data_IF_309688813391
#
_entry.id   IF_309688813391
#
_cell.length_a   1.000
_cell.length_b   1.000
_cell.length_c   1.000
_cell.angle_alpha   90.00
_cell.angle_beta   90.00
_cell.angle_gamma   90.00
#
_symmetry.space_group_name_H-M   'P 1'
#
loop_
_entity.id
_entity.type
_entity.pdbx_description
1 polymer ?
#
# COMPACT_ATOMS: atom_id res chain seq x y z
N UNK A 1 -11.82 -34.17 -2.89
CA UNK A 1 -10.82 -32.76 -2.59
C UNK A 1 -11.74 -31.72 -2.41
N UNK A 2 -11.94 -30.75 -1.16
CA UNK A 2 -12.80 -29.44 -1.45
C UNK A 2 -11.93 -28.59 -2.51
N UNK A 3 -12.59 -28.23 -3.29
CA UNK A 3 -12.29 -27.14 -4.65
C UNK A 3 -12.43 -26.05 -4.42
N UNK A 4 -11.34 -25.21 -4.80
CA UNK A 4 -11.42 -23.55 -4.59
C UNK A 4 -12.79 -22.89 -4.23
N UNK A 5 -14.06 -22.83 -4.78
CA UNK A 5 -15.16 -22.70 -4.81
C UNK A 5 -15.14 -23.29 -3.27
N UNK A 6 -15.31 -24.21 -3.09
CA UNK A 6 -15.33 -24.34 -1.07
C UNK A 6 -15.10 -24.22 -0.43
N UNK A 7 -13.61 -23.65 -0.69
CA UNK A 7 -12.95 -22.96 0.38
C UNK A 7 -13.18 -22.00 0.57
N UNK A 8 -13.78 -20.89 -0.70
CA UNK A 8 -14.05 -19.24 -0.85
C UNK A 8 -15.58 -19.34 0.16
N UNK A 9 -16.63 -20.66 -0.07
CA UNK A 9 -17.70 -20.75 0.76
C UNK A 9 -18.01 -20.79 2.02
N UNK A 10 -16.60 -21.48 2.45
CA UNK A 10 -16.41 -21.50 4.02
C UNK A 10 -15.27 -20.75 4.75
N UNK A 11 -14.86 -19.81 3.69
CA UNK A 11 -14.05 -18.36 4.38
C UNK A 11 -14.85 -17.43 4.34
N UNK A 12 -16.34 -17.04 4.21
CA UNK A 12 -17.36 -16.20 4.06
C UNK A 12 -17.11 -15.04 2.62
N UNK A 13 -17.10 -13.67 3.77
CA UNK A 13 -16.34 -12.44 2.72
C UNK A 13 -15.27 -12.28 1.86
N UNK A 14 -14.42 -13.25 1.44
CA UNK A 14 -12.92 -12.98 1.61
C UNK A 14 -13.02 -11.92 0.27
N UNK A 15 -12.42 -10.56 0.47
CA UNK A 15 -12.28 -10.01 0.03
C UNK A 15 -10.89 -9.58 -0.84
N UNK A 16 -9.90 -10.49 -0.49
CA UNK A 16 -8.85 -10.26 -1.23
C UNK A 16 -8.12 -11.30 -1.63
N UNK A 17 -7.44 -12.08 -2.23
CA UNK A 17 -6.69 -13.34 -2.68
C UNK A 17 -5.14 -12.73 -3.11
N UNK A 18 -3.91 -13.27 -2.62
CA UNK A 18 -2.95 -12.60 -2.76
C UNK A 18 -1.85 -13.91 -3.19
N UNK A 19 -1.33 -13.95 -4.42
CA UNK A 19 -0.68 -15.08 -5.51
C UNK A 19 0.99 -13.99 -5.22
N UNK A 20 1.78 -14.59 -3.91
CA UNK A 20 3.28 -14.13 -3.61
C UNK A 20 3.82 -15.88 -3.90
N UNK A 21 5.08 -15.37 -4.03
CA UNK A 21 6.15 -16.32 -4.48
C UNK A 21 7.27 -16.17 -5.36
N UNK A 22 8.14 -16.57 -5.34
CA UNK A 22 9.56 -16.06 -6.73
C UNK A 22 8.79 -16.22 -7.94
N UNK A 23 9.79 -15.71 -8.98
CA UNK A 23 9.37 -15.37 -10.68
C UNK A 23 9.65 -17.03 -11.43
N UNK A 24 8.53 -17.20 -11.90
CA UNK A 24 8.52 -18.49 -12.37
C UNK A 24 7.87 -19.69 -11.88
N UNK A 25 7.17 -19.16 -11.15
CA UNK A 25 6.11 -20.62 -10.43
C UNK A 25 4.72 -19.88 -10.79
N UNK A 26 4.37 -19.46 -12.15
CA UNK A 26 2.89 -19.61 -12.36
C UNK A 26 2.07 -18.57 -11.95
N UNK A 27 2.13 -17.61 -10.79
CA UNK A 27 1.85 -17.02 -10.59
C UNK A 27 0.54 -16.44 -10.63
N UNK A 28 0.70 -15.54 -12.13
CA UNK A 28 0.16 -14.52 -12.90
C UNK A 28 -0.72 -15.55 -14.21
N UNK A 29 -0.55 -16.79 -14.31
CA UNK A 29 -1.26 -17.61 -14.43
C UNK A 29 -2.63 -17.78 -14.06
N UNK A 30 -1.59 -18.14 -12.51
CA UNK A 30 -2.88 -18.89 -11.56
C UNK A 30 -4.19 -17.55 -11.06
N UNK A 31 -3.32 -16.22 -10.85
CA UNK A 31 -4.75 -14.95 -10.59
C UNK A 31 -5.59 -14.58 -11.94
N UNK A 32 -5.03 -15.26 -12.89
CA UNK A 32 -6.17 -14.65 -14.35
C UNK A 32 -6.77 -15.76 -13.79
N UNK A 33 -6.28 -17.00 -14.35
CA UNK A 33 -7.24 -18.03 -14.04
C UNK A 33 -8.56 -18.17 -12.96
N UNK A 34 -7.84 -17.82 -11.60
CA UNK A 34 -8.77 -17.45 -10.83
C UNK A 34 -9.86 -16.68 -10.53
N UNK A 35 -9.02 -14.90 -11.25
CA UNK A 35 -10.36 -14.11 -11.68
C UNK A 35 -11.63 -14.46 -12.98
N UNK A 36 -10.76 -15.03 -13.77
CA UNK A 36 -11.68 -15.64 -14.75
C UNK A 36 -12.61 -16.64 -14.13
N UNK A 37 -12.54 -17.54 -13.67
CA UNK A 37 -13.50 -18.38 -12.66
C UNK A 37 -14.47 -17.89 -12.22
N UNK A 38 -14.24 -17.04 -11.34
CA UNK A 38 -14.77 -16.20 -10.31
C UNK A 38 -15.81 -15.42 -11.28
N UNK A 39 -15.45 -14.67 -12.00
CA UNK A 39 -16.46 -13.58 -12.85
C UNK A 39 -17.02 -14.94 -13.51
N UNK A 40 -17.03 -15.89 -14.44
CA UNK A 40 -17.47 -16.18 -15.16
C UNK A 40 -18.34 -17.62 -14.62
N UNK A 41 -18.12 -18.04 -13.95
CA UNK A 41 -18.20 -19.54 -13.10
C UNK A 41 -19.24 -19.12 -11.78
N UNK A 42 -18.69 -18.26 -10.57
CA UNK A 42 -19.22 -18.09 -9.83
C UNK A 42 -20.06 -16.42 -9.89
N UNK A 43 -20.16 -16.05 -10.87
CA UNK A 43 -20.82 -14.60 -10.89
C UNK A 43 -20.15 -13.57 -10.25
N UNK A 44 -19.28 -14.07 -9.17
CA UNK A 44 -18.57 -12.22 -8.80
C UNK A 44 -17.99 -11.39 -9.61
N UNK A 45 -18.23 -10.04 -9.35
CA UNK A 45 -17.43 -9.13 -9.77
C UNK A 45 -16.08 -8.66 -9.17
N UNK A 46 -14.96 -9.48 -9.98
CA UNK A 46 -13.50 -9.26 -9.88
C UNK A 46 -12.65 -8.30 -10.59
N UNK A 47 -11.67 -7.61 -9.99
CA UNK A 47 -10.40 -7.18 -10.24
C UNK A 47 -9.39 -8.16 -9.92
N UNK A 48 -8.48 -8.20 -11.27
CA UNK A 48 -6.99 -8.89 -10.55
C UNK A 48 -6.15 -7.99 -11.38
N UNK A 49 -5.09 -7.44 -10.42
CA UNK A 49 -4.38 -6.61 -10.29
C UNK A 49 -3.16 -6.52 -10.10
N UNK A 50 -1.98 -6.01 -10.75
CA UNK A 50 -0.51 -6.30 -10.98
C UNK A 50 0.25 -5.24 -10.38
N UNK A 51 1.08 -4.75 -9.94
CA UNK A 51 2.36 -3.83 -9.91
C UNK A 51 3.47 -4.40 -10.46
N UNK A 52 3.54 -5.22 -11.17
CA UNK A 52 4.58 -6.06 -11.54
C UNK A 52 5.25 -5.21 -13.28
N UNK A 53 6.30 -4.92 -13.22
CA UNK A 53 6.15 -4.10 -14.66
C UNK A 53 6.64 -4.62 -15.95
N UNK A 54 6.84 -6.37 -15.73
CA UNK A 54 6.93 -6.89 -17.04
C UNK A 54 5.81 -7.61 -17.50
N UNK A 55 4.34 -6.33 -17.24
CA UNK A 55 2.69 -6.19 -18.14
C UNK A 55 2.69 -7.93 -18.41
N UNK A 56 2.53 -8.48 -17.32
CA UNK A 56 2.56 -10.13 -17.57
C UNK A 56 1.26 -10.41 -17.42
N UNK A 57 -0.21 -9.49 -16.99
CA UNK A 57 -1.11 -9.73 -17.56
C UNK A 57 -2.19 -9.47 -18.82
N UNK A 58 -1.27 -8.26 -19.31
CA UNK A 58 -1.22 -8.01 -20.65
C UNK A 58 -0.86 -9.03 -21.62
N UNK A 59 -0.04 -9.95 -21.42
CA UNK A 59 -0.03 -11.04 -22.53
C UNK A 59 -0.99 -12.30 -22.23
N UNK A 60 -1.30 -12.29 -21.05
CA UNK A 60 -2.45 -13.31 -20.39
C UNK A 60 -3.77 -12.96 -21.48
N UNK A 61 -3.78 -11.90 -21.11
CA UNK A 61 -5.62 -11.61 -22.00
C UNK A 61 -5.34 -10.92 -22.95
N UNK A 62 -4.40 -11.35 -23.88
CA UNK A 62 -3.76 -10.60 -24.85
C UNK A 62 -4.35 -8.88 -25.64
N UNK A 63 -4.52 -8.57 -24.22
CA UNK A 63 -4.71 -6.73 -24.47
C UNK A 63 -3.84 -6.03 -22.99
N UNK A 64 -3.29 -4.81 -24.30
CA UNK A 64 -2.42 -4.12 -23.12
C UNK A 64 -3.34 -2.84 -21.73
N UNK A 65 -3.15 -3.66 -20.74
CA UNK A 65 -3.35 -2.48 -19.76
C UNK A 65 -2.86 -1.63 -18.79
N UNK A 66 -1.33 -1.70 -19.24
CA UNK A 66 -0.47 -1.25 -18.73
C UNK A 66 -0.87 0.69 -18.89
N UNK A 67 -0.47 0.96 -17.33
CA UNK A 67 -0.62 2.13 -17.19
C UNK A 67 -2.15 2.86 -17.70
N UNK A 68 -3.30 2.08 -17.96
CA UNK A 68 -4.59 2.58 -18.95
C UNK A 68 -5.74 2.52 -17.77
N UNK A 69 -5.36 2.05 -16.81
CA UNK A 69 -6.50 2.17 -15.56
C UNK A 69 -7.48 0.95 -16.04
N UNK A 70 -8.50 0.83 -15.00
CA UNK A 70 -9.25 -0.46 -15.06
C UNK A 70 -10.04 -0.81 -16.14
N UNK A 71 -9.44 -2.16 -17.08
CA UNK A 71 -10.38 -2.07 -18.08
C UNK A 71 -11.41 -3.39 -18.12
N UNK A 72 -12.46 -3.72 -18.27
CA UNK A 72 -13.40 -4.61 -18.31
C UNK A 72 -12.79 -5.99 -19.42
N UNK A 73 -12.60 -7.33 -19.02
CA UNK A 73 -12.02 -8.27 -20.33
C UNK A 73 -13.53 -8.63 -20.33
N UNK A 74 -13.84 -9.31 -19.91
CA UNK A 74 -14.59 -10.33 -20.02
C UNK A 74 -15.84 -9.69 -18.30
N UNK A 75 -17.23 -10.13 -19.01
CA UNK A 75 -18.65 -9.39 -18.24
C UNK A 75 -18.04 -9.64 -16.76
N UNK A 76 -18.07 -9.56 -15.68
CA UNK A 76 -17.75 -8.93 -14.10
C UNK A 76 -16.01 -9.16 -13.86
N UNK A 77 -15.04 -9.47 -15.06
CA UNK A 77 -14.20 -9.85 -14.80
C UNK A 77 -13.01 -7.82 -15.45
N UNK A 78 -12.83 -7.37 -14.38
CA UNK A 78 -11.89 -6.65 -14.52
C UNK A 78 -10.33 -6.86 -14.42
N UNK A 79 -9.41 -5.51 -15.16
CA UNK A 79 -8.15 -5.91 -15.14
C UNK A 79 -7.51 -4.54 -15.08
N UNK A 80 -6.53 -4.31 -14.22
CA UNK A 80 -5.22 -3.17 -14.11
C UNK A 80 -3.97 -3.82 -14.31
N UNK A 81 -3.27 -3.35 -14.86
CA UNK A 81 -1.37 -2.89 -14.90
C UNK A 81 -1.21 -1.72 -14.40
N UNK A 82 -0.97 -1.42 -13.01
CA UNK A 82 -0.15 -0.31 -12.34
C UNK A 82 0.72 -0.30 -12.68
N UNK A 83 1.62 1.27 -13.39
CA UNK A 83 2.44 1.66 -13.25
C UNK A 83 3.28 2.23 -11.76
N UNK A 84 3.80 1.26 -11.44
CA UNK A 84 4.75 1.67 -10.29
C UNK A 84 5.75 2.46 -10.24
N UNK A 85 6.43 2.63 -11.71
CA UNK A 85 7.30 3.06 -11.84
C UNK A 85 6.93 4.99 -11.60
N UNK A 86 6.02 5.02 -12.28
CA UNK A 86 5.32 6.13 -12.28
C UNK A 86 4.55 7.03 -10.51
N UNK A 87 4.09 5.87 -9.78
CA UNK A 87 3.62 5.91 -8.62
C UNK A 87 4.37 6.35 -7.50
N UNK A 88 5.46 5.92 -7.67
CA UNK A 88 7.12 6.65 -6.83
C UNK A 88 7.67 7.57 -7.00
N UNK A 89 7.40 7.78 -8.60
CA UNK A 89 7.39 9.56 -9.25
C UNK A 89 6.50 10.41 -8.67
N UNK A 90 5.50 10.37 -8.85
CA UNK A 90 4.16 10.61 -8.07
C UNK A 90 4.36 10.92 -6.40
N UNK A 91 4.95 9.95 -5.60
CA UNK A 91 5.03 10.06 -4.73
C UNK A 91 6.28 10.98 -4.09
N UNK A 92 7.15 10.49 -5.04
CA UNK A 92 8.37 11.67 -4.75
C UNK A 92 8.16 12.94 -5.06
N UNK A 93 7.25 13.62 -5.95
CA UNK A 93 6.65 14.71 -6.00
C UNK A 93 5.82 15.58 -4.77
N UNK A 94 5.23 14.53 -4.64
CA UNK A 94 4.13 15.15 -3.02
C UNK A 94 4.90 14.97 -1.85
N UNK A 95 5.95 14.49 -1.67
CA UNK A 95 6.81 14.66 -0.53
C UNK A 95 8.03 15.89 -1.12
N UNK A 96 8.14 16.09 -1.88
CA UNK A 96 8.98 17.40 -2.45
C UNK A 96 7.83 18.89 -2.11
N UNK A 97 7.08 18.43 -2.50
CA UNK A 97 5.83 19.22 -2.31
C UNK A 97 5.34 19.74 -0.69
N UNK A 98 5.14 18.62 0.17
CA UNK A 98 4.96 18.95 1.62
C UNK A 98 6.62 19.53 2.06
N UNK A 99 7.70 18.86 1.98
CA UNK A 99 8.79 20.05 2.51
C UNK A 99 8.61 20.87 2.14
N UNK A 100 8.04 21.73 0.48
CA UNK A 100 7.84 23.37 0.09
C UNK A 100 7.28 23.82 1.86
N UNK A 101 5.64 23.19 1.05
CA UNK A 101 4.70 23.70 1.91
C UNK A 101 4.96 23.53 3.68
N UNK A 102 5.25 22.57 4.38
CA UNK A 102 5.52 22.96 5.66
C UNK A 102 6.69 24.06 5.91
N UNK A 103 7.72 23.88 5.22
CA UNK A 103 8.74 25.12 5.58
C UNK A 103 8.80 26.38 5.01
N UNK A 104 8.00 26.39 4.19
CA UNK A 104 7.23 27.64 3.00
C UNK A 104 8.53 27.59 2.19
N UNK A 105 9.08 26.95 1.58
CA UNK A 105 10.52 26.99 0.20
C UNK A 105 9.90 27.44 -0.67
N UNK A 106 10.71 28.60 -1.43
CA UNK A 106 10.13 28.33 -2.83
C UNK A 106 10.63 27.12 -3.85
N UNK A 107 11.94 26.73 -3.31
CA UNK A 107 12.57 26.02 -3.84
C UNK A 107 13.30 24.42 -2.62
N UNK A 108 13.73 23.30 -3.03
CA UNK A 108 13.72 22.33 -2.13
C UNK A 108 15.78 22.85 -2.24
N UNK A 109 16.68 22.56 -0.83
CA UNK A 109 17.81 22.41 -1.52
C UNK A 109 18.64 21.34 -2.25
N UNK A 110 19.25 21.48 -3.00
CA UNK A 110 19.79 20.58 -3.60
C UNK A 110 20.77 19.12 -2.88
N UNK A 111 20.94 19.24 -1.93
CA UNK A 111 21.15 18.37 -1.42
C UNK A 111 20.03 17.24 -0.65
N UNK A 112 19.05 17.98 -0.46
CA UNK A 112 17.67 16.94 -0.01
C UNK A 112 16.96 16.82 -0.93
N UNK A 113 16.74 17.31 -2.65
CA UNK A 113 16.40 16.92 -3.46
C UNK A 113 17.20 15.69 -4.15
N UNK A 114 18.61 15.83 -4.03
CA UNK A 114 19.37 15.18 -4.96
C UNK A 114 19.05 13.44 -3.98
N UNK A 115 18.94 13.43 -2.67
CA UNK A 115 18.79 12.91 -1.67
C UNK A 115 17.12 12.07 -1.91
N UNK A 116 15.98 13.04 -2.29
CA UNK A 116 15.16 11.93 -2.55
C UNK A 116 15.05 11.32 -4.10
N UNK A 117 15.70 12.19 -4.97
CA UNK A 117 15.89 11.98 -5.81
C UNK A 117 16.68 10.25 -6.13
N UNK A 118 17.24 9.55 -5.63
CA UNK A 118 18.21 8.36 -5.12
C UNK A 118 17.58 7.28 -4.82
N UNK A 119 16.69 8.10 -4.28
CA UNK A 119 15.43 6.39 -3.30
C UNK A 119 14.72 6.08 -3.92
N UNK A 120 14.03 6.92 -5.34
CA UNK A 120 13.43 6.22 -6.46
C UNK A 120 13.87 4.73 -6.76
N UNK A 121 15.28 4.58 -6.85
CA UNK A 121 15.82 3.25 -6.75
C UNK A 121 15.98 2.61 -6.00
N UNK A 122 15.08 2.50 -4.90
CA UNK A 122 15.22 1.56 -3.60
C UNK A 122 14.20 0.42 -3.73
N UNK A 123 13.78 -0.88 -3.71
CA UNK A 123 13.09 -1.77 -3.37
C UNK A 123 12.04 -1.45 -2.85
N UNK A 124 12.51 -0.97 -1.56
CA UNK A 124 11.62 -0.67 -0.70
C UNK A 124 10.08 0.26 -1.21
N UNK A 125 10.74 1.67 -1.75
CA UNK A 125 10.21 2.59 -2.48
C UNK A 125 8.79 1.86 -4.16
N UNK A 126 9.17 0.84 -4.14
CA UNK A 126 8.49 -0.01 -5.24
C UNK A 126 7.97 -0.69 -4.28
N UNK A 127 7.85 -1.63 -3.14
CA UNK A 127 7.22 -1.99 -2.48
C UNK A 127 6.13 -1.55 -1.84
N UNK A 128 6.08 -0.52 -1.29
CA UNK A 128 5.56 0.99 -0.78
C UNK A 128 4.50 1.51 -1.55
N UNK A 129 5.03 1.61 -2.96
CA UNK A 129 3.94 2.20 -4.23
C UNK A 129 2.85 0.56 -4.13
N UNK A 130 3.75 -0.51 -4.62
CA UNK A 130 2.49 -1.52 -5.14
C UNK A 130 1.83 -1.35 -3.61
N UNK A 131 1.74 -1.67 -2.35
CA UNK A 131 1.02 -1.51 -1.36
C UNK A 131 -0.07 -0.33 -1.60
N UNK A 132 0.25 0.90 -0.99
CA UNK A 132 -0.42 1.75 -1.10
C UNK A 132 -1.63 1.59 -2.46
N UNK A 133 -0.99 1.02 -4.11
CA UNK A 133 -1.92 1.02 -4.81
C UNK A 133 -3.28 -0.16 -4.53
N UNK A 134 -2.77 -1.47 -3.89
CA UNK A 134 -3.37 -2.81 -3.53
C UNK A 134 -4.58 -1.75 -2.55
N UNK A 135 -3.90 -0.84 -1.30
CA UNK A 135 -4.92 -0.28 -0.48
C UNK A 135 -5.66 0.41 -0.97
N UNK A 136 -5.68 1.41 -2.08
CA UNK A 136 -6.51 2.45 -2.82
C UNK A 136 -7.79 1.28 -3.28
N UNK A 137 -7.22 0.65 -4.22
CA UNK A 137 -8.46 -0.26 -4.99
C UNK A 137 -8.86 -1.02 -3.94
N UNK A 138 -8.66 -1.56 -2.87
CA UNK A 138 -9.52 -2.67 -2.11
C UNK A 138 -10.51 -1.70 -0.88
N UNK A 139 -9.72 -0.23 -0.87
CA UNK A 139 -11.01 0.40 -0.17
C UNK A 139 -11.69 1.06 -1.02
N UNK A 140 -12.03 1.42 -1.98
CA UNK A 140 -12.78 1.80 -3.03
C UNK A 140 -13.95 1.04 -3.08
N UNK A 141 -13.77 -0.64 -1.82
CA UNK A 141 -14.80 -1.57 -2.18
C UNK A 141 -15.95 -1.93 -3.57
N UNK A 142 -15.47 -1.55 -5.11
CA UNK A 142 -16.52 -1.53 -6.06
C UNK A 142 -16.55 -3.02 -6.83
N UNK A 143 -15.68 -3.74 -6.05
CA UNK A 143 -15.40 -5.44 -6.57
C UNK A 143 -15.81 -6.03 -5.20
N UNK A 144 -16.53 -7.58 -5.64
CA UNK A 144 -16.52 -8.81 -4.50
C UNK A 144 -15.49 -9.58 -4.01
N UNK A 145 -14.37 -9.63 -4.98
CA UNK A 145 -13.12 -10.05 -4.91
C UNK A 145 -11.90 -8.93 -5.99
N UNK A 146 -11.48 -9.07 -4.80
CA UNK A 146 -9.56 -8.74 -5.41
C UNK A 146 -8.50 -9.64 -5.48
N UNK A 147 -8.13 -9.60 -6.69
CA UNK A 147 -6.99 -10.90 -7.08
C UNK A 147 -5.76 -9.84 -7.32
N UNK A 148 -4.26 -10.20 -6.38
CA UNK A 148 -3.45 -9.28 -6.65
C UNK A 148 -2.28 -10.84 -7.16
N UNK A 149 -1.99 -9.92 -8.38
CA UNK A 149 -0.72 -10.88 -8.88
C UNK A 149 0.47 -10.08 -7.99
N UNK A 150 1.43 -10.44 -7.49
CA UNK A 150 2.27 -9.92 -6.50
C UNK A 150 3.47 -10.14 -7.30
N UNK A 151 4.40 -9.15 -7.78
CA UNK A 151 5.57 -8.90 -8.29
C UNK A 151 6.20 -10.01 -7.24
N UNK A 152 7.45 -10.20 -8.06
CA UNK A 152 8.43 -11.43 -7.12
C UNK A 152 9.48 -10.86 -5.87
N UNK A 153 8.98 -10.05 -5.33
CA UNK A 153 9.30 -9.35 -4.33
C UNK A 153 10.36 -10.18 -2.90
N UNK A 154 11.27 -10.51 -3.06
CA UNK A 154 12.42 -11.04 -1.95
C UNK A 154 11.97 -11.04 -0.83
N UNK A 155 11.28 -10.04 -0.36
CA UNK A 155 10.55 -9.30 1.03
C UNK A 155 9.56 -9.56 1.46
N UNK A 156 8.40 -9.88 0.99
CA UNK A 156 7.35 -9.78 1.37
C UNK A 156 6.94 -10.53 2.76
N UNK A 157 7.52 -11.52 3.25
CA UNK A 157 7.27 -11.85 4.88
C UNK A 157 8.32 -11.10 5.88
N UNK A 158 9.05 -10.05 5.22
CA UNK A 158 9.75 -9.34 6.23
C UNK A 158 9.16 -7.76 6.50
N UNK A 159 8.23 -7.89 5.61
CA UNK A 159 7.16 -6.79 5.58
C UNK A 159 6.28 -6.72 6.99
N UNK A 160 5.85 -7.74 7.06
CA UNK A 160 5.12 -7.68 8.72
C UNK A 160 5.97 -7.77 10.05
N UNK A 161 7.31 -8.21 9.94
CA UNK A 161 7.92 -8.44 10.52
C UNK A 161 9.23 -6.38 10.84
N UNK A 162 8.81 -5.78 9.59
CA UNK A 162 9.21 -4.47 9.22
C UNK A 162 8.16 -3.22 9.79
N UNK A 163 6.91 -3.34 9.46
CA UNK A 163 5.21 -3.36 10.48
C UNK A 163 5.36 -2.64 11.58
N UNK A 164 6.19 -3.96 12.19
CA UNK A 164 5.86 -4.21 13.56
C UNK A 164 7.15 -3.67 14.55
N UNK A 165 8.12 -3.37 13.58
CA UNK A 165 9.61 -2.72 13.91
C UNK A 165 9.43 -0.87 13.84
N UNK A 166 8.54 -0.63 12.72
CA UNK A 166 8.17 0.82 12.27
C UNK A 166 7.50 1.09 13.46
N UNK A 167 5.96 0.06 13.81
CA UNK A 167 5.22 0.42 14.53
C UNK A 167 5.72 0.32 16.31
N UNK A 168 6.54 -0.15 16.57
CA UNK A 168 7.44 0.01 17.74
C UNK A 168 8.27 1.53 17.69
N UNK A 169 8.87 1.68 16.49
CA UNK A 169 9.43 2.97 16.31
C UNK A 169 8.58 3.88 16.62
N UNK A 170 7.78 3.95 15.93
CA UNK A 170 6.32 5.34 15.70
C UNK A 170 5.97 5.29 17.20
N UNK A 171 5.62 4.38 17.77
CA UNK A 171 5.31 4.71 19.45
C UNK A 171 6.28 5.32 20.63
N UNK A 172 7.65 4.82 20.50
CA UNK A 172 8.49 5.38 20.94
C UNK A 172 9.18 6.73 20.64
N UNK A 173 8.94 7.19 19.54
CA UNK A 173 8.61 8.91 19.07
C UNK A 173 7.85 9.37 19.71
N UNK A 174 6.22 8.99 19.70
CA UNK A 174 5.37 9.06 20.43
C UNK A 174 5.31 9.28 21.37
N UNK A 175 5.94 8.89 22.68
CA UNK A 175 5.78 9.09 23.69
C UNK A 175 7.07 9.63 24.40
N UNK A 176 8.31 9.90 23.35
CA UNK A 176 9.15 10.95 23.84
C UNK A 176 8.66 12.59 23.44
N UNK A 177 7.54 12.64 22.04
CA UNK A 177 6.74 13.54 22.61
C UNK A 177 6.09 14.13 23.14
N UNK A 178 5.00 13.32 23.59
CA UNK A 178 4.53 13.55 24.55
C UNK A 178 4.94 13.98 25.76
N UNK A 179 5.95 13.08 26.17
CA UNK A 179 6.60 13.96 27.30
C UNK A 179 7.26 15.11 27.37
N UNK A 180 7.81 15.73 25.55
CA UNK A 180 8.12 17.30 25.70
C UNK A 180 7.34 17.88 25.91
N UNK A 181 6.01 17.92 25.45
CA UNK A 181 4.46 18.20 25.24
C UNK A 181 4.51 18.76 26.78
N UNK A 182 4.34 17.77 27.81
CA UNK A 182 4.27 18.19 28.89
C UNK A 182 5.30 19.02 29.51
N UNK A 183 7.09 18.74 29.31
CA UNK A 183 7.20 19.84 29.98
C UNK A 183 7.39 21.42 29.10
N UNK A 184 6.71 21.27 28.24
CA UNK A 184 6.20 22.23 27.40
C UNK A 184 5.03 23.19 28.20
N UNK A 185 4.43 22.61 28.18
CA UNK A 185 2.98 23.03 29.15
C UNK A 185 3.46 23.30 30.41
N UNK A 186 4.08 22.57 31.52
CA UNK A 186 4.48 23.07 32.40
C UNK A 186 5.40 24.58 32.42
N UNK A 187 6.22 24.79 31.14
CA UNK A 187 6.66 25.93 31.42
C UNK A 187 6.27 26.91 30.85
N UNK A 188 5.16 27.08 29.45
CA UNK A 188 3.90 27.66 29.70
C UNK A 188 3.12 28.18 30.45
N UNK A 189 2.79 27.20 31.31
CA UNK A 189 1.93 27.52 32.34
C UNK A 189 2.85 28.80 33.60
N UNK A 190 4.14 28.53 33.79
CA UNK A 190 5.44 29.48 34.67
C UNK A 190 5.46 30.23 33.85
N UNK A 191 5.79 30.12 32.52
CA UNK A 191 5.53 31.70 31.53
C UNK A 191 4.68 32.59 31.26
N UNK A 192 3.05 31.93 31.46
CA UNK A 192 1.63 32.44 31.27
C UNK A 192 1.37 32.76 30.20
N UNK A 193 2.22 31.90 28.93
CA UNK A 193 1.65 31.88 27.94
C UNK A 193 0.95 30.50 27.66
N UNK A 194 0.14 30.70 26.20
CA UNK A 194 -0.92 29.24 25.72
C UNK A 194 0.01 28.22 25.19
N UNK A 195 -0.12 27.17 25.52
CA UNK A 195 0.42 26.04 24.78
C UNK A 195 -0.48 25.66 23.24
N UNK A 196 0.66 25.53 22.43
CA UNK A 196 0.15 25.10 20.92
C UNK A 196 -0.17 24.25 20.84
N UNK A 197 -1.50 23.89 19.78
CA UNK A 197 -1.47 22.44 18.67
C UNK A 197 -0.12 21.81 18.08
N UNK A 198 0.23 20.61 18.35
CA UNK A 198 1.33 19.75 18.35
C UNK A 198 1.09 19.23 16.93
N UNK A 199 1.19 19.86 15.74
CA UNK A 199 1.00 19.05 14.81
C UNK A 199 1.88 17.97 14.43
N UNK A 200 3.03 18.07 14.85
CA UNK A 200 3.70 16.74 15.02
C UNK A 200 3.43 15.67 15.85
N UNK A 201 3.04 15.79 16.45
CA UNK A 201 2.17 14.48 17.12
C UNK A 201 1.16 14.29 16.71
N UNK A 202 0.20 15.21 15.88
CA UNK A 202 -0.90 14.54 15.17
C UNK A 202 -0.58 13.46 14.28
N UNK A 203 0.36 14.00 13.43
CA UNK A 203 0.85 13.41 12.34
C UNK A 203 1.72 11.94 12.60
N UNK A 204 2.35 12.26 13.68
CA UNK A 204 2.67 10.69 14.52
C UNK A 204 1.87 9.95 14.62
N UNK A 205 0.52 10.37 15.30
CA UNK A 205 -1.07 9.71 15.64
C UNK A 205 -1.41 9.44 14.19
N UNK A 206 -1.51 10.22 13.27
CA UNK A 206 -1.76 9.39 12.02
C UNK A 206 -0.93 8.39 11.43
N UNK A 207 0.45 8.31 10.91
CA UNK A 207 0.72 7.44 10.91
C UNK A 207 0.86 6.48 11.61
N UNK A 208 0.94 6.06 12.78
CA UNK A 208 0.35 5.08 13.74
C UNK A 208 -0.72 4.41 13.53
N UNK A 209 -2.07 5.45 13.10
CA UNK A 209 -3.05 4.46 12.64
C UNK A 209 -2.84 3.81 11.43
N UNK A 210 -2.54 4.07 10.71
CA UNK A 210 -1.99 3.81 9.10
C UNK A 210 -1.23 2.35 8.82
N UNK A 211 -0.16 2.23 10.11
CA UNK A 211 0.69 1.25 10.32
C UNK A 211 0.23 0.36 10.55
N UNK A 212 -1.37 0.64 11.71
CA UNK A 212 -1.84 -0.07 12.32
C UNK A 212 -2.87 -1.11 11.59
N UNK A 213 -3.57 -0.09 10.87
CA UNK A 213 -4.50 -0.86 9.91
C UNK A 213 -4.05 -1.78 8.70
N UNK A 214 -2.93 -1.15 8.44
CA UNK A 214 -2.04 -2.12 7.34
C UNK A 214 -1.73 -3.47 7.81
N UNK A 215 -1.46 -3.62 8.98
CA UNK A 215 -0.84 -4.76 9.73
C UNK A 215 -2.15 -5.62 10.08
N UNK A 216 -3.31 -4.84 10.54
CA UNK A 216 -4.27 -5.46 10.98
C UNK A 216 -5.09 -6.85 9.25
N UNK A 217 -5.08 -6.10 8.58
CA UNK A 217 -5.44 -6.42 7.33
C UNK A 217 -4.78 -7.36 7.05
N UNK A 218 -3.47 -7.26 6.70
CA UNK A 218 -2.54 -8.69 6.36
C UNK A 218 -2.43 -9.82 7.40
N UNK A 219 -2.63 -9.84 8.61
CA UNK A 219 -2.94 -10.55 9.66
C UNK A 219 -3.98 -11.04 10.18
N UNK A 220 -5.12 -10.56 9.20
CA UNK A 220 -6.16 -11.32 9.78
C UNK A 220 -7.40 -10.67 10.85
N UNK A 221 -6.46 -9.43 11.51
CA UNK A 221 -7.07 -8.87 12.79
C UNK A 221 -7.14 -9.75 14.10
N UNK A 222 -6.15 -10.90 13.65
CA UNK A 222 -5.45 -11.53 15.35
C UNK A 222 -4.33 -10.62 15.79
N UNK A 223 -4.90 -10.54 17.11
CA UNK A 223 -3.79 -10.20 18.28
C UNK A 223 -3.82 -11.15 18.90
#
# INVERSE_FOLDING_TARGET
MNGLSEFFAQKGDTEIVIFAGKGGLGKTTCSAALAYHMATKEGKRTLCFSTDPQASLSDIFERDFFGKGVIEVVPNLHVIEIDADKRVAEYQQEVKQRILDMYGLDELPEEIEEYIDATASEPAMYESATYDAMAELVAAKEYDLYIFDMPPFGHGVRMVAMAEILSKWVDKITEAREKAREYEAVAATLKGTKASEDEVLKELLDIRSKIKAFTDLITGGKQ
#
